data_IF_425672063041
#
_entry.id   IF_425672063041
#
_cell.length_a   1.000
_cell.length_b   1.000
_cell.length_c   1.000
_cell.angle_alpha   90.00
_cell.angle_beta   90.00
_cell.angle_gamma   90.00
#
_symmetry.space_group_name_H-M   'P 1'
#
loop_
_entity.id
_entity.type
_entity.pdbx_description
1 polymer ?
#
# COMPACT_ATOMS: atom_id res chain seq x y z
N UNK A 1 44.61 33.41 0.85
CA UNK A 1 44.13 33.01 2.25
C UNK A 1 42.26 32.91 1.36
N UNK A 2 42.09 32.28 0.56
CA UNK A 2 40.48 31.90 0.02
C UNK A 2 40.11 30.83 1.06
N UNK A 3 38.14 31.40 1.34
CA UNK A 3 37.47 30.70 1.97
C UNK A 3 37.02 29.41 1.39
N UNK A 4 37.54 27.96 2.18
CA UNK A 4 36.57 27.01 2.06
C UNK A 4 35.31 27.34 2.16
N UNK A 5 34.37 26.93 1.07
CA UNK A 5 33.42 26.30 0.93
C UNK A 5 33.14 25.51 1.16
N UNK A 6 32.64 24.66 2.11
CA UNK A 6 32.27 23.27 2.49
C UNK A 6 31.13 22.93 1.52
N UNK A 7 32.29 22.02 0.75
CA UNK A 7 30.76 20.98 0.11
C UNK A 7 29.54 20.27 0.70
N UNK A 8 28.66 21.44 0.46
CA UNK A 8 27.39 20.40 1.54
C UNK A 8 26.16 20.39 0.08
N UNK A 9 26.91 19.45 -0.66
CA UNK A 9 25.92 19.30 -1.74
C UNK A 9 26.53 17.43 -2.51
N UNK A 10 25.58 16.83 -1.76
CA UNK A 10 25.63 15.19 -2.22
C UNK A 10 24.74 14.33 -0.95
N UNK A 11 23.50 15.10 -0.42
CA UNK A 11 22.40 13.74 -0.46
C UNK A 11 21.21 14.00 -0.81
N UNK A 12 20.75 13.98 -2.21
CA UNK A 12 19.65 13.31 -2.53
C UNK A 12 18.98 12.56 -1.78
N UNK A 13 18.35 13.09 -1.26
CA UNK A 13 16.91 11.99 -0.20
C UNK A 13 16.86 11.01 -1.00
N UNK A 14 17.27 9.68 -0.33
CA UNK A 14 17.15 8.63 -1.38
C UNK A 14 15.94 7.86 -0.83
N UNK A 15 15.24 7.62 -1.86
CA UNK A 15 13.51 7.07 -1.48
C UNK A 15 13.99 5.79 -1.07
N UNK A 16 12.66 5.52 -0.02
CA UNK A 16 13.19 4.23 1.25
C UNK A 16 12.57 3.17 -0.41
N UNK A 17 12.82 1.88 0.45
CA UNK A 17 12.85 0.64 -0.67
C UNK A 17 11.05 0.52 -0.99
N UNK A 18 11.55 0.11 -2.72
CA UNK A 18 9.96 0.75 -3.43
C UNK A 18 9.28 -1.24 -3.21
N UNK A 19 8.54 -0.98 -2.23
CA UNK A 19 7.95 -2.14 -1.51
C UNK A 19 6.31 -2.45 -2.47
N UNK A 20 6.39 -3.53 -3.31
CA UNK A 20 5.43 -4.37 -4.05
C UNK A 20 4.58 -4.97 -3.04
N UNK A 21 3.30 -4.68 -2.91
CA UNK A 21 2.37 -5.26 -1.71
C UNK A 21 0.90 -5.80 -3.11
N UNK A 22 0.85 -7.67 -2.46
CA UNK A 22 0.08 -8.17 -3.08
C UNK A 22 -0.37 -9.57 -3.05
N UNK A 23 -1.92 -9.80 -2.88
CA UNK A 23 -2.18 -11.50 -2.87
C UNK A 23 -2.35 -11.89 -4.03
N UNK A 24 -1.87 -13.48 -4.19
CA UNK A 24 -1.71 -14.16 -5.47
C UNK A 24 -2.45 -15.53 -5.16
N UNK A 25 -2.84 -15.81 -6.32
CA UNK A 25 -3.34 -17.69 -5.99
C UNK A 25 -2.68 -17.97 -7.06
N UNK A 26 -2.28 -19.28 -7.26
CA UNK A 26 -1.73 -19.95 -8.00
C UNK A 26 -2.37 -20.35 -9.19
N UNK A 27 -2.54 -20.76 -10.43
CA UNK A 27 -3.07 -20.91 -11.36
C UNK A 27 -2.21 -21.72 -12.55
N UNK A 28 -2.37 -22.93 -12.42
CA UNK A 28 -1.84 -23.85 -13.88
C UNK A 28 -2.44 -23.26 -15.55
N UNK A 29 -1.59 -22.99 -16.32
CA UNK A 29 -1.98 -22.98 -17.87
C UNK A 29 -2.23 -24.17 -18.08
N UNK A 30 -3.80 -24.20 -18.67
CA UNK A 30 -4.30 -25.31 -19.46
C UNK A 30 -3.27 -25.94 -20.62
N UNK A 31 -2.85 -24.64 -21.46
CA UNK A 31 -2.01 -25.36 -22.31
C UNK A 31 -0.69 -25.79 -22.25
N UNK A 32 -0.24 -25.10 -20.60
CA UNK A 32 1.23 -25.97 -20.24
C UNK A 32 1.44 -25.71 -18.74
N UNK A 33 0.93 -27.23 -18.36
CA UNK A 33 1.29 -27.78 -16.54
C UNK A 33 1.90 -27.12 -15.87
N UNK A 34 3.12 -27.15 -16.57
CA UNK A 34 4.22 -26.78 -16.26
C UNK A 34 4.61 -25.09 -15.92
N UNK A 35 3.64 -24.58 -16.43
CA UNK A 35 3.75 -22.99 -16.14
C UNK A 35 2.32 -22.92 -15.29
N UNK A 36 2.96 -22.36 -13.79
CA UNK A 36 2.14 -21.74 -12.59
C UNK A 36 2.01 -20.35 -12.48
N UNK A 37 1.14 -19.78 -13.23
CA UNK A 37 0.65 -18.44 -13.17
C UNK A 37 0.28 -17.49 -11.98
N UNK A 38 0.58 -16.55 -11.71
CA UNK A 38 -0.23 -16.02 -10.36
C UNK A 38 -0.99 -14.99 -10.13
N UNK A 39 -2.45 -15.00 -10.41
CA UNK A 39 -3.44 -14.86 -10.55
C UNK A 39 -4.20 -13.81 -9.11
N UNK A 40 -4.36 -12.62 -10.04
CA UNK A 40 -4.35 -11.47 -8.70
C UNK A 40 -5.71 -10.70 -9.04
N UNK A 41 -6.40 -10.92 -10.28
CA UNK A 41 -8.14 -10.14 -9.88
C UNK A 41 -9.01 -11.22 -10.96
N UNK A 42 -9.94 -11.41 -10.85
CA UNK A 42 -11.03 -11.62 -11.84
C UNK A 42 -12.18 -10.70 -11.86
N UNK A 43 -12.50 -10.90 -13.41
CA UNK A 43 -13.91 -9.50 -13.68
C UNK A 43 -13.59 -8.12 -12.97
N UNK A 44 -12.46 -7.73 -13.00
CA UNK A 44 -12.15 -6.33 -12.01
C UNK A 44 -12.47 -6.33 -10.61
N UNK A 45 -12.41 -7.07 -9.71
CA UNK A 45 -12.58 -7.61 -8.33
C UNK A 45 -11.53 -8.83 -8.27
N UNK A 46 -11.15 -8.97 -6.49
CA UNK A 46 -10.34 -9.57 -6.39
C UNK A 46 -10.42 -11.47 -6.43
N UNK A 47 -10.06 -12.56 -7.12
CA UNK A 47 -10.51 -14.25 -7.40
C UNK A 47 -11.30 -14.51 -6.14
N UNK A 48 -11.21 -14.38 -4.47
CA UNK A 48 -11.49 -14.53 -3.84
C UNK A 48 -12.69 -13.73 -2.67
N UNK A 49 -13.65 -14.68 -2.31
CA UNK A 49 -14.23 -13.78 -1.28
C UNK A 49 -13.68 -13.63 -0.75
N UNK A 50 -13.98 -12.16 0.31
CA UNK A 50 -13.38 -11.50 1.19
C UNK A 50 -13.03 -11.85 2.70
N UNK A 51 -11.25 -12.20 2.63
CA UNK A 51 -10.25 -12.98 3.28
C UNK A 51 -10.17 -11.52 4.41
N UNK A 52 -10.85 -11.89 5.60
CA UNK A 52 -10.59 -11.20 6.79
C UNK A 52 -8.97 -10.95 7.63
N UNK A 53 -8.61 -12.39 7.38
CA UNK A 53 -7.17 -11.65 7.98
C UNK A 53 -6.18 -10.91 6.68
N UNK A 54 -6.24 -11.46 5.44
CA UNK A 54 -5.74 -10.67 4.65
C UNK A 54 -5.81 -8.83 4.55
N UNK A 55 -6.98 -8.90 4.35
CA UNK A 55 -7.43 -7.55 4.86
C UNK A 55 -7.01 -6.34 5.41
N UNK A 56 -6.98 -7.04 6.95
CA UNK A 56 -6.69 -6.81 8.16
C UNK A 56 -5.03 -6.17 7.75
N UNK A 57 -4.33 -7.19 7.76
CA UNK A 57 -2.74 -7.36 7.55
C UNK A 57 -2.57 -6.49 6.63
N UNK A 58 -3.31 -6.36 5.34
CA UNK A 58 -2.68 -5.14 4.22
C UNK A 58 -3.26 -3.69 4.52
N UNK A 59 -4.13 -3.74 5.39
CA UNK A 59 -4.75 -2.24 5.96
C UNK A 59 -3.76 -1.75 6.66
N UNK A 60 -3.23 -2.89 8.26
CA UNK A 60 -2.37 -2.40 9.01
C UNK A 60 -0.68 -2.18 8.16
N UNK A 61 -0.26 -3.16 7.17
CA UNK A 61 1.19 -2.78 6.75
C UNK A 61 0.91 -1.77 5.69
N UNK A 62 0.16 -1.19 5.10
CA UNK A 62 0.23 0.21 4.20
C UNK A 62 -0.05 0.99 5.03
N UNK A 63 -0.47 1.35 6.37
CA UNK A 63 -1.24 2.57 6.99
C UNK A 63 0.49 2.71 8.07
N UNK A 64 0.84 1.79 8.88
CA UNK A 64 1.90 1.91 9.63
C UNK A 64 3.13 2.30 9.25
N UNK A 65 3.38 3.42 9.21
CA UNK A 65 4.97 3.67 9.28
C UNK A 65 6.19 3.28 9.56
N UNK A 66 7.12 3.28 9.00
CA UNK A 66 8.39 2.45 9.73
C UNK A 66 8.60 3.48 11.06
N UNK A 67 9.16 3.17 12.37
CA UNK A 67 9.75 3.61 13.20
C UNK A 67 10.68 4.99 12.80
N UNK A 68 11.86 4.10 11.91
CA UNK A 68 12.55 4.94 11.43
C UNK A 68 12.87 6.57 11.17
N UNK A 69 10.76 6.60 10.48
CA UNK A 69 10.52 7.53 9.69
C UNK A 69 9.97 8.12 10.68
N UNK A 70 9.26 7.67 11.83
CA UNK A 70 8.51 8.76 13.03
C UNK A 70 9.64 9.89 13.71
N UNK A 71 9.55 11.12 13.65
CA UNK A 71 9.97 12.06 14.21
C UNK A 71 10.29 11.35 15.87
N UNK A 72 11.24 11.79 16.48
CA UNK A 72 11.77 11.44 17.86
C UNK A 72 10.86 12.43 19.06
N UNK A 73 10.16 13.66 18.50
CA UNK A 73 9.46 14.21 19.48
C UNK A 73 7.87 13.63 18.98
N UNK A 74 7.30 12.90 19.84
CA UNK A 74 5.78 12.77 20.28
C UNK A 74 4.71 13.28 19.70
N UNK A 75 4.90 13.39 18.22
CA UNK A 75 3.99 13.63 16.76
C UNK A 75 4.29 12.76 15.75
N UNK A 76 3.22 11.36 15.26
CA UNK A 76 3.21 10.38 14.38
C UNK A 76 2.61 11.44 13.05
N UNK A 77 3.97 12.21 12.73
CA UNK A 77 3.89 12.81 11.17
C UNK A 77 4.54 12.22 9.83
N UNK A 78 4.61 10.45 10.43
CA UNK A 78 5.17 9.99 9.03
C UNK A 78 3.89 9.54 8.33
N UNK A 79 4.10 9.72 7.08
CA UNK A 79 2.80 9.12 6.27
C UNK A 79 3.19 7.79 5.24
N UNK A 80 2.46 6.66 5.15
CA UNK A 80 2.80 5.61 3.53
C UNK A 80 1.99 6.37 2.39
N UNK A 81 2.95 6.15 1.49
CA UNK A 81 2.53 6.46 0.11
C UNK A 81 2.18 5.18 -0.69
N UNK A 82 0.81 4.85 -0.96
CA UNK A 82 0.27 3.83 -1.32
C UNK A 82 -0.25 4.25 -2.82
N UNK A 83 0.60 3.44 -3.90
CA UNK A 83 0.61 3.77 -5.55
C UNK A 83 -0.09 3.10 -5.80
N UNK A 84 -1.25 3.12 -6.33
CA UNK A 84 -2.16 2.15 -7.46
C UNK A 84 -2.68 2.62 -8.97
N UNK A 85 -2.75 1.45 -9.94
CA UNK A 85 -3.28 2.41 -10.86
C UNK A 85 -5.47 2.62 -10.70
N UNK A 86 -5.30 3.47 -11.68
CA UNK A 86 -7.36 4.18 -11.83
C UNK A 86 -8.10 2.95 -11.57
N UNK A 87 -7.57 1.66 -12.29
CA UNK A 87 -8.61 0.76 -12.57
C UNK A 87 -8.69 0.41 -10.74
N UNK A 88 -7.76 -0.18 -9.68
CA UNK A 88 -7.71 -0.72 -8.74
C UNK A 88 -8.16 0.47 -7.40
N UNK A 89 -8.24 1.67 -7.92
CA UNK A 89 -8.80 2.71 -7.19
C UNK A 89 -10.78 2.92 -7.32
N UNK A 90 -10.58 2.56 -8.52
CA UNK A 90 -12.26 2.28 -8.80
C UNK A 90 -12.90 0.95 -8.18
N UNK A 91 -12.41 0.15 -8.33
CA UNK A 91 -12.55 -1.21 -7.21
C UNK A 91 -12.34 -1.02 -6.03
N UNK A 92 -11.85 -0.45 -5.26
CA UNK A 92 -12.27 -0.12 -3.75
C UNK A 92 -13.90 0.11 -3.52
N UNK A 93 -14.07 0.11 -2.68
CA UNK A 93 -15.20 0.43 -1.77
C UNK A 93 -15.81 1.81 -1.60
N UNK A 94 -16.36 2.44 -1.87
CA UNK A 94 -16.51 3.97 -2.09
C UNK A 94 -16.33 4.76 -0.58
N UNK A 95 -16.49 3.92 0.29
CA UNK A 95 -16.87 4.00 2.13
C UNK A 95 -14.90 4.07 2.11
N UNK A 96 -14.35 3.56 1.42
CA UNK A 96 -13.03 2.94 1.75
C UNK A 96 -11.99 3.90 1.22
N UNK A 97 -12.34 4.62 -0.20
CA UNK A 97 -11.72 5.17 -0.76
C UNK A 97 -11.93 6.88 -1.06
N UNK A 98 -10.32 7.65 -0.68
CA UNK A 98 -9.42 7.20 -0.81
C UNK A 98 -8.80 6.20 0.73
N UNK A 99 -8.00 5.60 0.34
CA UNK A 99 -7.26 4.49 1.54
C UNK A 99 -7.07 5.86 2.91
N UNK A 100 -7.91 5.68 4.06
CA UNK A 100 -7.74 6.65 5.05
C UNK A 100 -5.91 6.22 6.16
N UNK A 101 -5.67 7.52 5.90
CA UNK A 101 -4.51 7.54 6.90
C UNK A 101 -3.41 7.32 6.19
N UNK A 102 -3.24 7.40 5.04
CA UNK A 102 -1.88 6.79 3.79
C UNK A 102 -2.17 7.58 2.91
N UNK A 103 -1.07 8.84 2.05
CA UNK A 103 -0.99 9.04 1.22
C UNK A 103 -1.57 7.95 0.27
N UNK A 104 -2.53 8.89 -0.74
CA UNK A 104 -3.00 7.75 -1.99
C UNK A 104 -2.69 8.54 -3.26
N UNK A 105 -1.71 7.60 -4.18
CA UNK A 105 -1.11 7.75 -5.60
C UNK A 105 -1.75 7.21 -6.71
N UNK A 106 -2.12 8.05 -7.13
CA UNK A 106 -2.99 7.29 -8.52
C UNK A 106 -2.81 7.68 -9.74
N UNK A 107 -2.32 6.51 -10.47
CA UNK A 107 -1.58 6.51 -11.90
C UNK A 107 -2.49 6.24 -12.63
N UNK A 108 -2.97 7.96 -13.27
CA UNK A 108 -4.25 7.35 -14.98
C UNK A 108 -3.02 8.26 -16.18
N UNK A 109 -3.40 8.19 -16.94
CA UNK A 109 -3.26 8.86 -18.34
C UNK A 109 -4.28 9.72 -18.82
N UNK A 110 -5.24 9.80 -17.91
CA UNK A 110 -6.10 11.15 -17.98
C UNK A 110 -5.74 12.21 -17.47
N UNK A 111 -5.46 13.13 -18.56
CA UNK A 111 -4.95 14.51 -18.38
C UNK A 111 -5.95 15.49 -17.68
N UNK A 112 -7.23 15.30 -17.99
CA UNK A 112 -8.12 15.97 -17.64
C UNK A 112 -8.51 17.02 -16.79
N UNK A 113 -6.97 16.44 -15.07
CA UNK A 113 -7.62 16.59 -14.13
C UNK A 113 -9.19 15.92 -13.33
N UNK A 114 -9.83 15.51 -14.10
CA UNK A 114 -10.95 14.90 -13.59
C UNK A 114 -10.58 14.02 -12.42
N UNK A 115 -9.62 13.25 -12.66
CA UNK A 115 -9.60 12.29 -11.15
C UNK A 115 -9.21 12.39 -10.37
N UNK A 116 -7.86 13.54 -10.44
CA UNK A 116 -7.34 14.48 -9.49
C UNK A 116 -8.83 15.48 -8.41
N UNK A 117 -9.53 15.80 -9.55
CA UNK A 117 -10.75 16.91 -8.81
C UNK A 117 -11.53 15.51 -8.01
N UNK A 118 -12.03 14.65 -8.56
CA UNK A 118 -12.49 13.44 -7.76
C UNK A 118 -12.33 13.07 -6.64
N UNK A 119 -10.80 12.28 -6.49
CA UNK A 119 -10.35 11.81 -5.43
C UNK A 119 -10.16 12.71 -4.61
N UNK A 120 -9.88 13.80 -4.54
CA UNK A 120 -9.96 15.04 -3.84
C UNK A 120 -10.85 15.24 -3.21
N UNK A 121 -12.06 15.34 -4.05
CA UNK A 121 -13.65 15.44 -3.77
C UNK A 121 -13.81 14.03 -2.56
N UNK A 122 -13.73 13.18 -3.21
CA UNK A 122 -13.86 11.79 -2.26
C UNK A 122 -12.91 11.71 -0.32
N UNK A 123 -11.75 12.50 -0.71
CA UNK A 123 -11.30 12.39 0.52
C UNK A 123 -11.46 13.45 1.30
N UNK A 124 -12.24 14.67 0.84
CA UNK A 124 -12.78 15.58 1.85
C UNK A 124 -13.95 15.04 2.63
N UNK A 125 -14.91 14.29 1.50
CA UNK A 125 -16.28 13.52 2.07
C UNK A 125 -15.83 12.77 3.52
N UNK A 126 -14.31 11.95 2.76
CA UNK A 126 -14.21 10.69 3.67
C UNK A 126 -13.40 11.67 5.38
N UNK A 127 -12.87 12.73 5.35
CA UNK A 127 -12.49 13.26 6.24
C UNK A 127 -13.55 13.49 7.12
N UNK A 128 -14.19 14.35 6.64
CA UNK A 128 -15.92 14.81 7.11
C UNK A 128 -16.47 13.75 7.84
N UNK A 129 -16.46 12.82 7.31
CA UNK A 129 -17.13 11.46 7.78
C UNK A 129 -16.84 10.61 8.99
N UNK A 130 -14.96 11.00 9.04
CA UNK A 130 -14.09 10.73 10.04
C UNK A 130 -14.34 11.75 11.41
N UNK A 131 -14.67 13.10 11.02
CA UNK A 131 -15.27 14.27 12.16
C UNK A 131 -15.90 13.96 12.53
N UNK A 132 -17.63 13.72 11.89
CA UNK A 132 -18.66 13.43 12.21
C UNK A 132 -18.78 12.23 13.28
N UNK A 133 -18.12 11.30 12.82
CA UNK A 133 -17.89 9.80 13.77
C UNK A 133 -17.38 10.08 14.88
N UNK A 134 -16.32 11.10 14.85
CA UNK A 134 -15.27 11.33 15.98
C UNK A 134 -16.33 12.32 17.64
N UNK A 135 -16.74 13.17 16.64
CA UNK A 135 -18.04 14.07 17.26
C UNK A 135 -19.09 13.41 18.36
N UNK A 136 -19.93 12.09 17.31
CA UNK A 136 -20.48 11.40 18.04
C UNK A 136 -20.31 10.66 19.16
N UNK A 137 -19.08 10.13 18.47
CA UNK A 137 -18.68 9.45 20.11
C UNK A 137 -17.80 10.47 21.21
N UNK A 138 -17.24 11.25 21.25
CA UNK A 138 -16.91 12.29 21.98
C UNK A 138 -18.71 12.89 22.69
N UNK A 139 -19.68 13.02 21.89
CA UNK A 139 -20.85 13.29 22.27
C UNK A 139 -21.22 12.56 23.39
N UNK A 140 -21.58 11.32 22.95
CA UNK A 140 -21.74 9.79 23.24
C UNK A 140 -21.57 9.71 24.88
N UNK A 141 -20.15 9.94 24.68
CA UNK A 141 -19.47 9.95 25.88
C UNK A 141 -19.70 10.89 27.37
N UNK A 142 -19.85 12.16 26.71
CA UNK A 142 -20.39 13.33 27.76
C UNK A 142 -21.68 13.11 27.75
N UNK A 143 -22.59 12.12 27.20
CA UNK A 143 -23.50 12.72 28.01
C UNK A 143 -23.66 11.54 29.53
N UNK A 144 -22.48 10.93 29.43
CA UNK A 144 -22.05 10.17 30.80
C UNK A 144 -21.54 11.09 31.82
N UNK A 145 -21.39 12.32 31.26
CA UNK A 145 -20.67 13.60 32.31
C UNK A 145 -20.91 14.78 32.30
N UNK A 146 -21.56 15.46 32.94
CA UNK A 146 -22.64 16.77 32.49
C UNK A 146 -21.51 17.62 32.08
N UNK A 147 -21.46 18.83 31.78
CA UNK A 147 -21.13 19.97 31.22
C UNK A 147 -20.63 20.42 29.98
N UNK A 148 -21.23 21.66 30.10
CA UNK A 148 -21.40 22.21 28.18
C UNK A 148 -20.49 22.67 27.67
N UNK A 149 -20.24 22.76 26.42
CA UNK A 149 -20.71 23.64 25.96
C UNK A 149 -20.46 23.56 23.87
N UNK A 150 -21.26 24.64 23.30
CA UNK A 150 -22.12 24.50 21.86
C UNK A 150 -21.26 25.20 20.81
N UNK A 151 -20.19 26.21 21.24
CA UNK A 151 -19.34 27.59 20.67
C UNK A 151 -17.76 26.57 19.37
N UNK A 152 -17.35 25.61 19.95
CA UNK A 152 -16.39 24.97 19.19
C UNK A 152 -16.15 24.49 17.86
N UNK A 153 -17.64 24.19 17.35
CA UNK A 153 -17.94 23.47 16.01
C UNK A 153 -17.52 24.16 14.66
N UNK A 154 -17.65 25.69 14.69
CA UNK A 154 -18.07 26.11 13.57
C UNK A 154 -16.21 26.46 12.64
N UNK A 155 -15.29 26.65 14.07
CA UNK A 155 -13.83 26.64 13.74
C UNK A 155 -13.36 25.63 12.89
N UNK A 156 -13.55 24.62 13.57
CA UNK A 156 -12.91 23.17 13.29
C UNK A 156 -13.53 22.56 11.89
N UNK A 157 -15.05 23.47 11.51
CA UNK A 157 -14.69 22.95 9.99
C UNK A 157 -14.28 23.60 9.06
N UNK A 158 -13.95 24.90 9.20
CA UNK A 158 -12.93 25.31 8.50
C UNK A 158 -11.54 25.18 8.58
N UNK A 159 -11.38 24.41 9.30
CA UNK A 159 -9.56 24.60 9.20
C UNK A 159 -9.80 22.80 8.86
N UNK A 160 -10.77 21.91 8.83
CA UNK A 160 -11.28 20.98 7.35
C UNK A 160 -10.83 21.59 6.35
N UNK A 161 -11.74 22.34 5.89
CA UNK A 161 -11.60 22.45 4.48
C UNK A 161 -10.14 23.33 3.73
N UNK A 162 -9.49 23.95 4.77
CA UNK A 162 -8.21 24.36 4.31
C UNK A 162 -7.04 23.37 4.55
N UNK A 163 -7.20 21.71 5.07
CA UNK A 163 -6.57 20.64 4.93
C UNK A 163 -6.26 20.04 3.47
N UNK A 164 -5.07 19.63 3.27
CA UNK A 164 -4.26 19.75 1.59
C UNK A 164 -4.99 18.04 1.99
N UNK A 165 -5.57 17.65 0.76
CA UNK A 165 -6.28 16.24 0.27
C UNK A 165 -4.66 15.27 0.05
N UNK A 166 -4.04 14.31 1.03
CA UNK A 166 -3.32 12.99 0.85
C UNK A 166 -3.88 11.77 -0.57
N UNK A 167 -3.86 13.28 -1.73
CA UNK A 167 -4.00 12.45 -2.44
C UNK A 167 -2.57 12.78 -3.66
N UNK A 168 -2.81 12.27 -4.40
CA UNK A 168 -1.36 12.76 -5.44
C UNK A 168 -2.40 12.01 -7.32
N UNK A 169 -1.70 12.48 -8.06
CA UNK A 169 -2.19 11.91 -9.50
C UNK A 169 -1.09 11.84 -10.39
N UNK A 170 -0.71 10.78 -11.05
CA UNK A 170 0.31 11.22 -11.66
C UNK A 170 0.03 10.37 -13.15
N UNK A 171 0.53 10.65 -14.17
CA UNK A 171 0.72 9.94 -15.46
C UNK A 171 1.64 8.28 -15.69
N UNK A 172 2.65 8.13 -14.67
CA UNK A 172 3.23 7.19 -14.88
C UNK A 172 3.99 6.98 -13.05
N UNK A 173 4.47 5.63 -12.94
CA UNK A 173 4.77 5.47 -11.93
C UNK A 173 5.89 5.99 -11.76
N UNK A 174 7.02 6.27 -12.70
CA UNK A 174 8.07 7.27 -12.48
C UNK A 174 7.56 8.73 -12.11
N UNK A 175 7.28 9.71 -12.49
CA UNK A 175 6.60 10.90 -12.58
C UNK A 175 5.77 10.81 -10.98
N UNK A 176 5.37 9.84 -10.48
CA UNK A 176 5.15 9.64 -9.59
C UNK A 176 5.76 9.37 -8.21
N UNK A 177 7.09 8.65 -8.66
CA UNK A 177 8.33 8.57 -7.59
C UNK A 177 9.07 10.12 -7.77
N UNK A 178 9.33 10.86 -8.42
CA UNK A 178 9.63 11.71 -8.42
C UNK A 178 9.08 12.49 -7.76
N UNK A 179 7.88 12.77 -7.83
CA UNK A 179 6.96 14.23 -7.28
C UNK A 179 6.73 13.63 -5.66
N UNK A 180 7.10 12.25 -5.06
CA UNK A 180 6.41 12.05 -4.20
C UNK A 180 8.34 12.64 -3.17
N UNK A 181 9.41 11.87 -4.03
CA UNK A 181 10.33 12.53 -3.71
C UNK A 181 10.44 14.10 -3.60
N UNK A 182 10.11 14.75 -4.18
CA UNK A 182 10.22 16.58 -4.17
C UNK A 182 9.08 16.81 -3.12
N UNK A 183 8.06 16.41 -3.35
CA UNK A 183 7.37 16.65 -2.07
C UNK A 183 7.33 16.25 -0.35
N UNK A 184 8.29 15.46 -0.33
CA UNK A 184 8.88 15.16 0.59
C UNK A 184 10.55 15.59 1.18
N UNK A 185 11.01 16.23 -0.12
CA UNK A 185 12.14 16.60 0.15
C UNK A 185 12.38 17.97 1.58
N UNK A 186 12.92 18.17 2.31
CA UNK A 186 13.92 18.52 3.70
C UNK A 186 13.28 20.17 3.37
N UNK A 187 13.55 20.46 1.82
CA UNK A 187 13.43 21.78 1.53
C UNK A 187 12.03 22.70 0.69
N UNK A 188 11.20 21.43 0.99
CA UNK A 188 9.87 21.65 0.59
C UNK A 188 8.83 22.21 1.86
N UNK A 189 7.83 22.67 1.60
CA UNK A 189 6.77 23.85 2.60
C UNK A 189 6.30 22.34 2.92
N UNK A 190 6.20 21.40 2.69
CA UNK A 190 5.71 20.32 3.50
C UNK A 190 6.67 19.72 4.42
N UNK A 191 7.59 20.82 4.90
CA UNK A 191 8.22 19.94 6.46
C UNK A 191 8.05 19.93 7.51
N UNK A 192 6.59 19.77 7.81
CA UNK A 192 5.43 18.95 8.59
C UNK A 192 6.36 17.33 8.34
N UNK A 193 5.79 16.73 7.36
CA UNK A 193 5.79 15.06 7.55
C UNK A 193 7.05 15.08 6.83
N UNK A 194 7.45 13.58 7.14
CA UNK A 194 7.73 13.08 7.05
C UNK A 194 7.23 11.68 6.04
N UNK A 195 8.12 11.16 4.95
CA UNK A 195 7.55 9.92 3.96
C UNK A 195 8.19 8.64 4.57
N UNK A 196 7.05 7.79 5.08
CA UNK A 196 7.08 6.66 5.41
C UNK A 196 7.43 5.36 4.59
N UNK A 197 6.75 4.40 4.26
CA UNK A 197 7.52 3.40 3.65
C UNK A 197 6.57 4.12 1.54
N UNK A 198 7.04 3.45 0.66
CA UNK A 198 6.59 3.61 -0.28
C UNK A 198 6.07 2.65 -1.15
N UNK A 199 4.59 2.46 -1.05
CA UNK A 199 3.91 0.87 -0.98
C UNK A 199 3.32 0.80 -2.60
N UNK A 200 3.76 -0.35 -3.39
CA UNK A 200 2.37 -0.20 -4.67
C UNK A 200 1.80 -1.81 -4.49
N UNK A 201 0.29 -0.89 -4.83
CA UNK A 201 -0.39 -2.22 -4.23
C UNK A 201 -1.26 -2.64 -5.57
N UNK A 202 -1.03 -2.82 -6.99
CA UNK A 202 -1.06 -2.98 -7.97
C UNK A 202 -2.54 -1.66 -8.61
N UNK A 203 -3.14 -2.42 -9.87
CA UNK A 203 -2.80 -3.59 -10.27
C UNK A 203 -1.53 -4.11 -11.30
N UNK A 204 -2.15 -5.29 -12.39
CA UNK A 204 -0.96 -5.65 -12.84
C UNK A 204 0.07 -4.28 -13.48
N UNK A 205 -0.84 -3.70 -14.45
CA UNK A 205 -0.31 -3.01 -14.85
C UNK A 205 0.62 -2.04 -14.42
N UNK A 206 0.39 -1.59 -13.52
CA UNK A 206 1.71 -1.29 -12.65
C UNK A 206 2.52 -1.63 -11.88
N UNK A 207 2.23 -3.19 -11.11
CA UNK A 207 3.10 -4.12 -10.61
C UNK A 207 4.14 -4.27 -12.02
N UNK A 208 3.63 -4.49 -13.49
CA UNK A 208 4.54 -4.90 -14.55
C UNK A 208 5.40 -3.31 -14.63
N UNK A 209 4.76 -2.16 -14.58
CA UNK A 209 5.38 -0.84 -14.58
C UNK A 209 6.58 -0.49 -13.49
N UNK A 210 5.96 -1.15 -12.29
CA UNK A 210 7.41 -0.86 -11.48
C UNK A 210 8.39 -1.56 -11.47
N UNK A 211 8.58 -3.18 -12.20
CA UNK A 211 9.08 -4.21 -12.59
C UNK A 211 9.93 -3.65 -13.39
N UNK A 212 9.74 -2.96 -14.68
CA UNK A 212 10.62 -2.53 -15.41
C UNK A 212 11.53 -1.47 -14.95
N UNK A 213 11.11 -1.25 -13.32
CA UNK A 213 11.98 0.22 -13.06
C UNK A 213 13.60 -0.20 -12.66
N UNK A 214 14.31 0.17 -13.23
CA UNK A 214 15.76 0.30 -12.80
C UNK A 214 15.82 0.89 -11.28
N UNK A 215 16.05 -0.02 -10.36
CA UNK A 215 15.97 0.19 -8.99
C UNK A 215 17.67 1.01 -8.70
N UNK A 216 18.61 0.87 -9.74
CA UNK A 216 19.97 1.68 -9.18
C UNK A 216 20.18 2.56 -9.79
N UNK A 217 18.80 3.06 -10.60
CA UNK A 217 19.02 4.12 -11.06
C UNK A 217 18.01 5.14 -10.18
N UNK A 218 16.94 4.81 -9.29
CA UNK A 218 16.63 5.55 -8.66
C UNK A 218 16.90 5.37 -6.88
N UNK A 219 17.68 4.53 -7.09
CA UNK A 219 18.58 4.22 -5.64
C UNK A 219 18.10 4.02 -4.84
N UNK A 220 16.72 3.01 -4.91
CA UNK A 220 16.44 2.54 -3.66
C UNK A 220 16.26 0.80 -4.38
N UNK A 221 16.05 -0.17 -2.79
CA UNK A 221 15.85 -1.47 -3.32
C UNK A 221 14.34 -2.17 -3.83
N UNK A 222 14.07 -2.75 -4.41
CA UNK A 222 12.83 -3.33 -4.68
C UNK A 222 12.58 -4.94 -3.93
N UNK A 223 11.51 -4.91 -3.44
CA UNK A 223 10.77 -5.62 -2.58
C UNK A 223 9.20 -6.41 -3.60
N UNK A 224 8.85 -7.44 -2.71
CA UNK A 224 7.95 -7.93 -2.69
C UNK A 224 7.27 -8.38 -1.27
N UNK A 225 5.87 -7.98 -0.70
CA UNK A 225 5.61 -8.53 -0.16
C UNK A 225 4.27 -9.16 -0.24
N UNK A 226 4.13 -10.89 -0.12
CA UNK A 226 3.26 -11.41 -1.04
C UNK A 226 2.26 -12.44 -0.64
N UNK A 227 0.98 -12.62 0.01
CA UNK A 227 0.26 -13.14 0.63
C UNK A 227 -0.22 -14.18 -0.61
N UNK A 228 0.07 -15.41 0.20
CA UNK A 228 -0.06 -16.38 -1.21
C UNK A 228 -1.30 -16.89 -0.50
N UNK A 229 -2.53 -17.55 -1.81
CA UNK A 229 -3.42 -17.89 -1.03
C UNK A 229 -3.99 -19.23 -2.18
N UNK A 230 -4.49 -20.07 -0.86
CA UNK A 230 -4.87 -21.25 -1.61
C UNK A 230 -6.05 -21.52 -1.33
N UNK A 231 -6.68 -22.14 -1.95
CA UNK A 231 -8.23 -22.82 -1.28
C UNK A 231 -8.21 -24.52 -1.79
N UNK A 232 -7.32 -25.12 -0.42
CA UNK A 232 -7.53 -26.88 -0.51
C UNK A 232 -8.74 -27.17 -0.33
N UNK A 233 -8.98 -28.60 -1.54
CA UNK A 233 -10.33 -29.29 -1.54
C UNK A 233 -10.32 -30.16 -1.27
N UNK A 234 -9.09 -31.22 -1.29
CA UNK A 234 -8.77 -32.47 -1.07
C UNK A 234 -8.08 -32.51 0.22
N UNK A 235 -8.11 -33.66 1.60
CA UNK A 235 -7.27 -34.27 2.29
C UNK A 235 -5.97 -33.90 2.47
N UNK A 236 -5.26 -34.25 0.68
CA UNK A 236 -4.27 -34.31 0.86
C UNK A 236 -3.75 -32.56 0.85
N UNK A 237 -4.42 -31.79 0.09
CA UNK A 237 -4.03 -30.56 0.31
C UNK A 237 -4.62 -29.64 1.42
N UNK A 238 -5.58 -30.40 2.38
CA UNK A 238 -5.06 -29.33 2.98
C UNK A 238 -3.94 -30.13 4.58
N UNK A 239 -3.50 -31.16 4.39
CA UNK A 239 -2.33 -31.47 5.02
C UNK A 239 -0.66 -30.46 4.64
N UNK A 240 -1.08 -30.04 3.30
CA UNK A 240 -0.08 -29.57 2.57
C UNK A 240 -0.57 -28.29 1.74
N UNK A 241 -0.94 -27.14 2.32
CA UNK A 241 -1.78 -26.08 1.34
C UNK A 241 -1.05 -25.62 -0.16
N UNK A 242 0.45 -26.09 0.06
CA UNK A 242 1.29 -25.65 -0.91
C UNK A 242 1.00 -26.51 -2.32
N UNK A 243 0.50 -27.57 -2.14
CA UNK A 243 -0.23 -28.66 -2.99
C UNK A 243 -1.52 -28.09 -3.69
N UNK A 244 -2.53 -27.18 -3.66
CA UNK A 244 -3.29 -26.71 -4.26
C UNK A 244 -3.11 -25.35 -5.34
N UNK A 245 -3.85 -26.40 -5.75
CA UNK A 245 -3.36 -25.20 -7.45
C UNK A 245 -4.73 -24.73 -8.01
N UNK A 246 -5.07 -23.76 -8.52
CA UNK A 246 -6.59 -23.29 -9.36
C UNK A 246 -7.45 -23.57 -8.05
N UNK A 247 -7.57 -23.02 -7.17
CA UNK A 247 -8.63 -22.50 -6.15
C UNK A 247 -10.03 -21.71 -6.59
N UNK A 248 -9.19 -21.02 -7.34
CA UNK A 248 -9.76 -19.49 -7.85
C UNK A 248 -9.65 -19.07 -9.43
N UNK A 249 -10.79 -18.67 -9.85
CA UNK A 249 -10.61 -18.54 -11.58
C UNK A 249 -10.21 -17.18 -11.65
N UNK A 250 -9.21 -16.89 -12.76
CA UNK A 250 -8.51 -15.18 -12.74
C UNK A 250 -8.36 -14.88 -14.15
N UNK A 251 -8.99 -13.89 -14.10
CA UNK A 251 -8.28 -12.78 -15.69
C UNK A 251 -7.20 -12.11 -15.61
N UNK A 252 -6.59 -11.43 -14.25
CA UNK A 252 -5.77 -10.59 -14.16
C UNK A 252 -4.32 -11.31 -13.17
N UNK A 253 -3.22 -11.74 -13.65
CA UNK A 253 -2.66 -12.17 -13.02
C UNK A 253 -1.26 -11.08 -12.42
N UNK A 254 -0.35 -11.49 -11.70
CA UNK A 254 0.90 -10.78 -11.48
C UNK A 254 1.92 -10.91 -12.28
N UNK A 255 2.68 -10.40 -12.77
CA UNK A 255 3.71 -9.86 -14.01
C UNK A 255 4.40 -10.93 -14.01
N UNK A 256 5.33 -11.60 -13.01
CA UNK A 256 5.88 -12.36 -12.91
C UNK A 256 5.41 -13.98 -12.38
N UNK A 257 5.86 -15.24 -13.29
CA UNK A 257 5.22 -16.40 -12.61
C UNK A 257 5.48 -17.47 -11.85
N UNK A 258 7.28 -17.06 -12.07
CA UNK A 258 8.40 -17.73 -10.59
C UNK A 258 9.24 -16.91 -10.16
N UNK A 259 8.74 -16.78 -8.95
CA UNK A 259 9.73 -15.90 -8.05
C UNK A 259 11.17 -17.03 -7.40
N UNK A 260 10.33 -18.10 -6.97
CA UNK A 260 11.43 -18.85 -6.09
C UNK A 260 12.43 -19.76 -7.46
N UNK A 261 12.48 -19.61 -8.50
CA UNK A 261 13.23 -19.95 -9.50
C UNK A 261 14.30 -19.17 -10.17
N UNK A 262 13.87 -18.30 -10.11
CA UNK A 262 14.35 -16.65 -10.80
C UNK A 262 16.28 -16.37 -10.67
N UNK A 263 16.98 -16.35 -11.20
CA UNK A 263 17.89 -15.40 -10.13
C UNK A 263 18.16 -14.56 -10.04
N UNK A 264 16.59 -13.45 -10.42
CA UNK A 264 16.48 -11.81 -9.88
C UNK A 264 15.79 -12.02 -8.88
N UNK A 265 15.52 -12.74 -7.89
CA UNK A 265 14.93 -12.43 -7.10
C UNK A 265 15.42 -13.84 -5.59
N UNK A 266 15.70 -12.75 -4.56
CA UNK A 266 15.91 -13.61 -3.16
C UNK A 266 14.67 -14.01 -2.75
N UNK A 267 13.86 -15.07 -2.09
CA UNK A 267 13.10 -15.03 -0.88
C UNK A 267 13.75 -15.23 0.32
N UNK A 268 13.10 -13.87 0.97
CA UNK A 268 13.65 -13.47 2.56
C UNK A 268 13.28 -14.75 3.70
N UNK A 269 13.61 -14.79 5.01
CA UNK A 269 13.10 -15.04 5.72
C UNK A 269 12.08 -14.54 6.31
N UNK A 270 11.26 -15.26 7.44
CA UNK A 270 9.72 -14.58 7.81
C UNK A 270 10.27 -13.07 8.84
N UNK A 271 11.49 -13.51 9.39
CA UNK A 271 12.02 -12.51 10.59
C UNK A 271 12.46 -11.20 9.75
N UNK A 272 12.97 -11.28 8.13
CA UNK A 272 12.99 -10.13 7.47
C UNK A 272 11.78 -9.52 7.03
N UNK A 273 10.54 -10.20 6.54
CA UNK A 273 9.46 -9.59 6.22
C UNK A 273 8.43 -9.54 7.45
N UNK A 274 8.89 -9.59 8.63
CA UNK A 274 8.42 -8.42 9.76
C UNK A 274 8.59 -7.74 10.38
N UNK A 275 10.40 -7.58 9.73
CA UNK A 275 11.36 -6.41 9.78
C UNK A 275 10.24 -5.25 8.79
N UNK A 276 10.72 -5.63 7.25
CA UNK A 276 9.38 -4.33 6.50
C UNK A 276 8.58 -4.25 6.87
N UNK A 277 7.64 -5.25 7.20
CA UNK A 277 6.05 -4.50 7.60
C UNK A 277 5.63 -4.34 8.72
N UNK A 278 6.78 -4.17 9.82
CA UNK A 278 6.48 -3.77 11.60
C UNK A 278 5.84 -4.05 11.93
N UNK A 279 5.79 -5.01 11.79
CA UNK A 279 4.86 -6.11 12.58
C UNK A 279 5.40 -7.96 12.22
N UNK A 280 5.02 -8.70 13.95
CA UNK A 280 5.36 -10.27 13.28
C UNK A 280 4.46 -10.66 12.17
N UNK A 281 5.29 -11.87 11.48
CA UNK A 281 4.99 -12.53 10.04
C UNK A 281 4.86 -13.88 10.58
N UNK A 282 3.84 -14.36 10.33
CA UNK A 282 3.69 -16.12 10.90
C UNK A 282 4.43 -16.59 10.17
N UNK A 283 4.96 -18.28 10.43
CA UNK A 283 6.09 -18.99 9.63
C UNK A 283 4.71 -19.64 9.49
N UNK A 284 4.60 -19.94 8.02
CA UNK A 284 3.89 -20.85 7.52
C UNK A 284 2.24 -20.55 7.28
N UNK A 285 1.35 -21.74 7.21
CA UNK A 285 -0.30 -21.60 6.79
C UNK A 285 -0.82 -20.79 7.78
N UNK A 286 -1.79 -19.43 7.50
CA UNK A 286 -2.98 -19.27 8.32
C UNK A 286 -3.93 -19.76 7.77
N UNK A 287 -5.01 -20.46 8.41
CA UNK A 287 -6.07 -20.40 8.22
C UNK A 287 -7.31 -19.38 8.56
N UNK A 288 -7.96 -18.90 7.06
CA UNK A 288 -9.08 -17.92 7.21
C UNK A 288 -10.57 -18.73 6.70
N UNK A 289 -11.03 -19.58 7.30
CA UNK A 289 -11.97 -20.54 7.19
C UNK A 289 -11.82 -22.02 6.25
N UNK A 290 -11.87 -21.60 5.38
CA UNK A 290 -11.67 -22.86 3.84
C UNK A 290 -10.06 -22.20 3.10
N UNK A 291 -9.98 -21.12 3.34
CA UNK A 291 -8.46 -20.49 2.65
C UNK A 291 -7.49 -20.70 3.52
N UNK A 292 -6.27 -21.09 2.92
CA UNK A 292 -4.82 -21.09 3.55
C UNK A 292 -4.32 -20.00 2.52
N UNK A 293 -3.40 -18.86 3.51
CA UNK A 293 -2.83 -18.21 3.52
C UNK A 293 -1.28 -18.36 4.08
N UNK A 294 -0.28 -17.76 3.29
CA UNK A 294 0.98 -17.58 3.66
C UNK A 294 2.00 -16.12 2.98
N UNK A 295 2.42 -15.83 4.04
CA UNK A 295 3.35 -14.39 4.09
C UNK A 295 4.43 -14.91 3.45
N UNK A 296 4.99 -13.93 2.47
CA UNK A 296 5.92 -14.22 1.89
C UNK A 296 7.00 -12.84 1.45
N UNK A 297 8.11 -13.11 1.44
CA UNK A 297 8.54 -11.61 1.06
C UNK A 297 9.75 -11.99 0.23
N UNK A 298 9.83 -11.31 -1.04
CA UNK A 298 11.33 -11.39 -1.97
C UNK A 298 11.69 -10.01 -2.20
N UNK A 299 13.12 -9.89 -2.32
CA UNK A 299 14.35 -8.64 -2.30
C UNK A 299 14.61 -9.40 -3.46
N UNK A 300 14.95 -7.75 -4.57
CA UNK A 300 15.44 -7.88 -5.97
C UNK A 300 17.24 -8.15 -5.96
N UNK A 301 17.80 -8.88 -6.39
CA UNK A 301 19.16 -9.03 -5.86
C UNK A 301 20.15 -7.91 -6.53
#
# INVERSE_FOLDING_TARGET
MSPHCPSAFANSAKLPPLTLVVATTPVTSHTNPSISRLGIGNCGTLPWPRIKSDMSFFARITTRPPAAAQPQLHTPNALNAVIMGRKTYDSLPSRFRPLPKRLNVIITRDESGMVCERAAAEWKAARKREWEKAQEKKDEFRTESKSCSSMEKNDSIEELEKETPDVLVSNGIGSALLALRDSFNPFSQNGRRSLGNVLVIGGAEIYASSLNLDPTGLGCKMRIVMTDVRRPTSEAEKNDPSRSSNGFECDTFFPIDNLDGNDEWRRASAAEVSEWVGEAVPEGWVWDQDIALRFLGYERR
#
